data_IF_042193790394
#
_entry.id   IF_042193790394
#
_cell.length_a   1.000
_cell.length_b   1.000
_cell.length_c   1.000
_cell.angle_alpha   90.00
_cell.angle_beta   90.00
_cell.angle_gamma   90.00
#
_symmetry.space_group_name_H-M   'P 1'
#
loop_
_entity.id
_entity.type
_entity.pdbx_description
1 polymer ?
#
# COMPACT_ATOMS: atom_id res chain seq x y z
N UNK A 1 2.72 -18.81 28.59
CA UNK A 1 2.21 -17.50 28.74
C UNK A 1 3.54 -16.23 28.61
N UNK A 2 3.84 -15.86 27.04
CA UNK A 2 4.58 -15.07 26.89
C UNK A 2 3.69 -13.90 25.97
N UNK A 3 3.51 -12.72 26.03
CA UNK A 3 2.81 -11.45 25.62
C UNK A 3 4.02 -10.97 24.71
N UNK A 4 4.26 -11.74 23.60
CA UNK A 4 4.90 -9.98 22.44
C UNK A 4 4.21 -9.22 22.79
N UNK A 5 4.42 -8.26 23.01
CA UNK A 5 3.68 -6.93 22.48
C UNK A 5 5.14 -6.33 21.56
N UNK A 6 4.18 -5.86 20.74
CA UNK A 6 4.96 -5.04 19.37
C UNK A 6 5.25 -3.86 20.07
N UNK A 7 5.83 -2.81 19.79
CA UNK A 7 6.09 -1.89 20.12
C UNK A 7 4.81 -0.71 18.90
N UNK A 8 3.82 0.04 19.49
CA UNK A 8 2.80 0.69 19.04
C UNK A 8 3.86 2.17 18.59
N UNK A 9 3.66 1.95 17.10
CA UNK A 9 4.25 3.44 16.94
C UNK A 9 3.53 3.91 16.69
N UNK A 10 3.80 4.93 17.68
CA UNK A 10 2.83 6.92 17.62
C UNK A 10 2.90 7.22 16.57
N UNK A 11 2.66 7.62 15.95
CA UNK A 11 3.37 8.36 14.14
C UNK A 11 3.08 9.84 15.11
N UNK A 12 4.14 10.34 15.63
CA UNK A 12 4.35 12.08 15.48
C UNK A 12 5.13 11.98 14.23
N UNK A 13 4.15 13.01 13.13
CA UNK A 13 5.25 13.24 12.23
C UNK A 13 5.89 14.53 12.61
N UNK A 14 7.41 14.70 12.66
CA UNK A 14 8.19 16.03 12.77
C UNK A 14 7.91 17.18 11.81
N UNK A 15 6.98 17.77 11.44
CA UNK A 15 7.08 19.30 10.31
C UNK A 15 7.77 20.11 11.52
N UNK A 16 9.05 20.07 11.04
CA UNK A 16 10.10 21.07 11.69
C UNK A 16 11.31 21.01 11.34
N UNK A 17 12.21 21.76 10.72
CA UNK A 17 13.45 21.47 10.18
C UNK A 17 14.08 21.79 11.02
N UNK A 18 15.31 20.72 11.38
CA UNK A 18 16.14 21.31 12.07
C UNK A 18 17.64 20.93 11.59
N UNK A 19 18.20 21.52 11.78
CA UNK A 19 19.80 21.51 11.26
C UNK A 19 20.63 20.46 11.38
N UNK A 20 21.06 20.69 10.01
CA UNK A 20 21.99 19.71 9.71
C UNK A 20 23.28 19.02 10.31
N UNK A 21 22.52 18.24 11.26
CA UNK A 21 23.14 17.33 11.84
C UNK A 21 24.51 16.66 11.63
N UNK A 22 25.91 16.69 11.81
CA UNK A 22 26.66 15.65 10.90
C UNK A 22 26.91 14.32 11.22
N UNK A 23 27.24 13.47 9.66
CA UNK A 23 26.96 11.52 9.82
C UNK A 23 28.06 11.18 10.42
N UNK A 24 27.51 11.40 12.14
CA UNK A 24 28.52 10.67 13.33
C UNK A 24 27.76 11.04 14.39
N UNK A 25 26.38 11.18 14.24
CA UNK A 25 25.37 11.40 15.42
C UNK A 25 24.95 10.75 15.88
N UNK A 26 24.84 9.30 15.20
CA UNK A 26 24.52 7.74 16.10
C UNK A 26 25.14 7.01 16.14
N UNK A 27 25.20 6.19 16.79
CA UNK A 27 25.76 4.85 17.26
C UNK A 27 25.24 3.59 16.37
N UNK A 28 24.33 3.45 16.33
CA UNK A 28 23.59 2.90 15.18
C UNK A 28 22.80 3.29 14.07
N UNK A 29 22.67 2.83 12.98
CA UNK A 29 21.59 3.34 11.62
C UNK A 29 20.93 1.79 11.43
N UNK A 30 19.21 2.19 11.72
CA UNK A 30 18.51 0.51 11.66
C UNK A 30 17.74 1.28 10.33
N UNK A 31 17.33 0.36 9.56
CA UNK A 31 15.85 0.80 8.49
C UNK A 31 15.57 -0.63 8.30
N UNK A 32 14.14 -0.04 8.14
CA UNK A 32 12.88 -0.91 7.71
C UNK A 32 12.61 -0.54 5.83
N UNK A 33 10.95 -1.07 5.36
CA UNK A 33 10.96 -1.03 4.34
C UNK A 33 10.34 0.47 3.96
N UNK A 34 10.33 1.39 4.87
CA UNK A 34 9.38 2.75 4.51
C UNK A 34 10.52 3.64 5.29
N UNK A 35 11.66 3.39 6.07
CA UNK A 35 12.27 4.36 6.99
C UNK A 35 13.72 4.31 7.12
N UNK A 36 14.99 5.48 7.19
CA UNK A 36 15.88 5.12 7.70
C UNK A 36 15.88 5.58 9.26
N UNK A 37 16.35 5.23 10.23
CA UNK A 37 16.71 5.70 11.50
C UNK A 37 17.61 5.47 12.06
N UNK A 38 17.78 6.79 13.07
CA UNK A 38 19.00 6.39 13.99
C UNK A 38 18.90 5.98 15.54
N UNK A 39 19.74 5.65 15.79
CA UNK A 39 19.75 4.87 17.11
C UNK A 39 20.96 5.33 18.15
N UNK A 40 20.92 6.15 19.08
CA UNK A 40 22.41 6.28 20.09
C UNK A 40 21.95 5.27 21.16
N UNK A 41 22.74 4.49 21.65
CA UNK A 41 22.94 3.15 22.56
C UNK A 41 22.91 4.23 24.15
N UNK A 42 21.96 3.52 25.18
CA UNK A 42 22.04 4.03 26.43
C UNK A 42 23.45 3.99 26.69
N UNK A 43 23.90 5.17 27.60
CA UNK A 43 24.95 5.15 28.40
C UNK A 43 24.76 4.41 29.31
N UNK A 44 25.46 4.57 30.36
CA UNK A 44 25.43 3.38 31.47
C UNK A 44 25.10 4.36 32.58
N UNK A 45 23.65 4.33 33.33
CA UNK A 45 23.07 4.82 34.53
C UNK A 45 21.68 5.65 33.87
N UNK A 46 21.20 5.77 32.56
CA UNK A 46 20.25 6.47 31.98
C UNK A 46 19.21 5.06 31.59
N UNK A 47 18.83 4.18 32.23
CA UNK A 47 17.83 3.27 32.15
C UNK A 47 16.46 3.22 31.03
N UNK A 48 16.45 4.06 30.10
CA UNK A 48 15.46 4.06 29.32
C UNK A 48 15.82 4.19 28.04
N UNK A 49 15.61 3.70 27.39
CA UNK A 49 15.96 3.34 25.99
C UNK A 49 14.91 4.43 25.26
N UNK A 50 15.83 4.84 24.44
CA UNK A 50 15.06 6.04 23.71
C UNK A 50 14.37 5.50 22.41
N UNK A 51 13.45 5.86 21.79
CA UNK A 51 12.96 5.60 20.58
C UNK A 51 13.94 5.84 19.37
N UNK A 52 14.26 4.89 18.14
CA UNK A 52 14.99 5.55 17.41
C UNK A 52 14.40 7.00 16.56
N UNK A 53 15.17 7.60 15.93
CA UNK A 53 14.61 8.60 15.69
C UNK A 53 14.48 8.62 13.89
N UNK A 54 13.86 9.03 13.42
CA UNK A 54 13.13 8.75 12.01
C UNK A 54 14.35 10.00 10.94
N UNK A 55 15.47 9.51 10.53
CA UNK A 55 16.31 10.43 9.31
C UNK A 55 15.60 10.44 8.54
N UNK A 56 14.94 9.57 7.14
CA UNK A 56 14.26 10.16 5.88
C UNK A 56 13.60 8.79 5.46
N UNK A 57 12.58 9.29 4.96
CA UNK A 57 11.90 8.32 3.88
C UNK A 57 12.35 7.50 3.18
N UNK A 58 12.78 6.11 2.88
CA UNK A 58 13.02 5.65 1.25
C UNK A 58 12.44 6.64 0.03
N UNK A 59 11.24 6.53 0.18
CA UNK A 59 10.61 7.41 -0.72
C UNK A 59 10.62 8.99 -1.44
N UNK A 60 11.31 9.31 -0.28
CA UNK A 60 12.23 10.73 -0.02
C UNK A 60 13.33 10.70 -0.84
N UNK A 61 13.92 10.17 -1.13
CA UNK A 61 14.91 9.59 -1.78
C UNK A 61 14.60 8.77 -3.12
N UNK A 62 13.78 8.81 -3.53
CA UNK A 62 12.98 8.31 -4.53
C UNK A 62 13.66 7.10 -4.98
N UNK A 63 13.88 6.01 -3.59
CA UNK A 63 13.96 4.68 -3.31
C UNK A 63 12.95 3.46 -2.97
N UNK A 64 12.43 2.24 -3.87
CA UNK A 64 11.73 1.68 -3.05
C UNK A 64 12.39 0.77 -2.06
N UNK A 65 12.23 0.94 -0.20
CA UNK A 65 12.69 -0.28 0.74
C UNK A 65 13.01 -1.22 0.56
N UNK A 66 11.43 -1.80 0.17
CA UNK A 66 11.42 -3.11 0.16
C UNK A 66 12.71 -4.03 -0.63
N UNK A 67 13.41 -2.96 -1.01
CA UNK A 67 14.23 -3.72 -2.14
C UNK A 67 15.69 -3.07 -1.08
N UNK A 68 15.69 -2.72 -0.67
CA UNK A 68 17.26 -2.61 0.04
C UNK A 68 17.71 -3.54 0.81
N UNK A 69 18.57 -3.90 -0.06
CA UNK A 69 19.62 -5.49 1.06
C UNK A 69 20.67 -4.76 2.18
N UNK A 70 20.79 -3.55 1.82
CA UNK A 70 21.88 -3.10 2.91
C UNK A 70 21.85 -1.60 2.76
N UNK A 71 22.79 -1.02 3.66
CA UNK A 71 22.27 0.29 4.13
C UNK A 71 23.72 0.83 4.90
N UNK A 72 24.69 1.49 4.37
CA UNK A 72 25.50 1.94 5.49
C UNK A 72 25.79 3.67 5.29
N UNK A 73 26.66 4.25 5.93
CA UNK A 73 26.82 5.68 5.57
C UNK A 73 28.66 5.39 5.34
N UNK A 74 28.84 6.29 4.30
CA UNK A 74 30.40 6.64 4.12
C UNK A 74 30.63 7.95 4.95
N UNK A 75 32.57 7.83 4.43
CA UNK A 75 33.37 8.63 5.79
C UNK A 75 33.28 10.27 5.29
N UNK A 76 32.72 10.34 3.96
CA UNK A 76 32.18 12.14 3.70
C UNK A 76 30.43 12.42 4.45
N UNK A 77 30.06 11.18 4.60
CA UNK A 77 28.59 11.31 5.14
C UNK A 77 27.46 10.98 4.55
N UNK A 78 27.77 10.60 3.63
CA UNK A 78 27.29 10.01 2.36
C UNK A 78 26.35 8.68 2.50
N UNK A 79 25.26 8.44 2.40
CA UNK A 79 24.78 6.94 2.61
C UNK A 79 24.88 6.28 1.06
N UNK A 80 25.36 4.56 1.37
CA UNK A 80 25.51 3.93 0.32
C UNK A 80 24.19 3.02 0.48
N UNK A 81 23.07 2.85 -0.60
CA UNK A 81 22.07 1.48 -0.04
C UNK A 81 22.64 0.83 -1.50
N UNK A 82 22.49 -0.88 -0.73
CA UNK A 82 22.66 -1.51 -2.01
C UNK A 82 20.79 -1.90 -2.36
N UNK A 83 20.72 -2.34 -3.23
CA UNK A 83 19.24 -1.94 -3.68
C UNK A 83 18.73 -3.43 -4.78
N UNK A 84 18.17 -4.65 -4.74
CA UNK A 84 17.53 -5.34 -5.97
C UNK A 84 17.13 -4.93 -6.80
N UNK A 85 17.49 -4.67 -7.99
CA UNK A 85 16.48 -4.55 -9.25
C UNK A 85 15.95 -6.10 -9.85
N UNK A 86 14.69 -6.08 -9.31
CA UNK A 86 14.22 -7.46 -9.83
C UNK A 86 13.76 -8.05 -11.25
N UNK A 87 13.64 -6.84 -11.89
CA UNK A 87 13.71 -6.58 -13.17
C UNK A 87 14.82 -7.85 -14.26
N UNK A 88 16.09 -7.32 -13.74
CA UNK A 88 17.07 -7.66 -14.30
C UNK A 88 17.56 -8.71 -13.69
N UNK A 89 17.45 -9.14 -12.16
CA UNK A 89 18.14 -10.05 -11.21
C UNK A 89 19.10 -9.75 -11.33
N UNK A 90 19.80 -8.39 -10.45
CA UNK A 90 20.81 -7.25 -10.34
C UNK A 90 20.45 -6.50 -9.15
N UNK A 91 22.18 -6.38 -8.78
CA UNK A 91 21.95 -5.77 -7.36
C UNK A 91 22.62 -4.51 -8.01
N UNK A 92 22.02 -3.20 -7.20
CA UNK A 92 22.63 -1.78 -7.87
C UNK A 92 22.97 -1.24 -6.60
N UNK A 93 23.15 -0.05 -6.54
CA UNK A 93 24.05 0.58 -5.98
C UNK A 93 23.69 2.18 -5.84
N UNK A 94 22.82 2.35 -4.99
CA UNK A 94 22.63 4.24 -5.07
C UNK A 94 23.29 4.87 -4.11
N UNK A 95 23.89 5.92 -3.90
CA UNK A 95 24.34 6.65 -3.10
C UNK A 95 23.42 7.97 -2.88
N UNK A 96 23.01 8.06 -1.77
CA UNK A 96 22.59 9.49 -1.03
C UNK A 96 23.28 10.46 -0.81
N UNK A 97 22.84 11.42 -0.67
CA UNK A 97 23.77 12.62 -0.70
C UNK A 97 22.56 13.72 0.43
N UNK A 98 22.42 14.27 1.48
CA UNK A 98 22.07 14.79 1.98
C UNK A 98 21.65 16.02 0.96
N UNK A 99 20.56 17.02 0.87
CA UNK A 99 20.13 17.90 0.48
C UNK A 99 19.76 18.96 1.29
N UNK A 100 20.47 20.14 1.27
CA UNK A 100 19.78 21.28 2.16
C UNK A 100 18.31 21.68 1.44
N UNK A 101 17.81 21.80 2.75
CA UNK A 101 15.92 22.20 2.22
C UNK A 101 15.53 23.21 1.37
N UNK A 102 16.45 24.14 1.58
CA UNK A 102 16.75 25.50 0.43
C UNK A 102 16.79 24.92 -1.61
N UNK A 103 17.37 23.93 -0.98
CA UNK A 103 17.89 23.35 -2.34
C UNK A 103 16.82 22.64 -3.12
N UNK A 104 16.30 22.13 -1.97
CA UNK A 104 15.06 21.02 -2.28
C UNK A 104 14.22 21.25 -2.98
N UNK A 105 13.84 20.92 -4.27
CA UNK A 105 12.45 21.15 -5.13
C UNK A 105 11.28 21.50 -4.30
N UNK A 106 10.48 22.19 -3.96
CA UNK A 106 9.26 22.92 -3.38
C UNK A 106 8.41 22.23 -4.25
N UNK A 107 8.04 21.19 -3.81
CA UNK A 107 6.72 20.02 -3.62
C UNK A 107 5.51 20.40 -3.10
N UNK A 108 4.48 20.07 -3.25
CA UNK A 108 3.34 19.73 -2.50
C UNK A 108 3.12 18.15 -2.53
N UNK A 109 3.05 17.65 -0.99
CA UNK A 109 3.64 16.83 -0.23
C UNK A 109 1.92 15.72 -0.73
N UNK A 110 2.06 14.55 -0.68
CA UNK A 110 1.05 13.41 -0.64
C UNK A 110 0.91 12.52 -0.22
N UNK A 111 0.49 12.25 0.75
CA UNK A 111 0.37 11.06 1.33
C UNK A 111 -0.81 9.94 1.20
N UNK A 112 -0.12 8.40 0.66
CA UNK A 112 -0.84 7.63 0.36
C UNK A 112 -1.09 6.73 1.09
N UNK A 113 -2.09 6.18 2.44
CA UNK A 113 -2.11 5.40 3.04
C UNK A 113 -2.11 4.02 2.44
N UNK A 114 -1.79 3.04 3.13
CA UNK A 114 -2.01 1.52 3.39
C UNK A 114 -1.83 0.97 4.40
N UNK A 115 -2.81 0.08 4.80
CA UNK A 115 -2.89 -1.13 6.08
C UNK A 115 -1.92 -1.86 6.19
N UNK A 116 -1.82 -2.59 4.89
CA UNK A 116 -0.61 -3.29 4.98
C UNK A 116 0.56 -2.99 4.11
N UNK A 117 1.75 -2.20 4.25
CA UNK A 117 2.55 -2.27 3.58
C UNK A 117 2.54 -3.27 2.12
N UNK A 118 2.88 -2.10 0.91
CA UNK A 118 3.38 -2.82 -0.38
C UNK A 118 4.35 -2.51 -1.23
N UNK A 119 5.28 -3.28 -1.27
CA UNK A 119 6.20 -2.78 -2.44
C UNK A 119 5.73 -2.25 -4.10
N UNK A 120 4.94 -2.98 -4.22
CA UNK A 120 4.27 -2.39 -5.60
C UNK A 120 3.94 -0.72 -5.21
N UNK A 121 3.22 -0.39 -4.42
CA UNK A 121 2.52 1.13 -4.26
C UNK A 121 3.96 1.88 -3.60
N UNK A 122 5.02 0.89 -3.46
CA UNK A 122 6.20 2.16 -3.17
C UNK A 122 7.22 2.39 -4.42
N UNK A 123 6.88 1.26 -5.23
CA UNK A 123 7.28 0.96 -6.31
C UNK A 123 6.43 2.09 -7.81
N UNK A 124 5.53 2.24 -7.68
CA UNK A 124 4.48 3.65 -8.48
C UNK A 124 4.97 4.49 -7.79
N UNK A 125 5.07 4.99 -5.99
CA UNK A 125 5.21 6.17 -5.03
C UNK A 125 6.44 6.73 -6.01
N UNK A 126 7.31 5.82 -6.35
CA UNK A 126 9.01 6.12 -6.86
C UNK A 126 8.93 6.98 -8.14
N UNK A 127 7.95 5.43 -8.99
CA UNK A 127 8.20 6.37 -10.52
C UNK A 127 7.02 7.42 -10.79
N UNK A 128 6.49 7.54 -9.84
CA UNK A 128 5.42 9.17 -9.92
C UNK A 128 6.45 10.32 -9.41
N UNK A 129 7.16 10.23 -8.43
CA UNK A 129 7.98 11.39 -7.54
C UNK A 129 8.83 11.31 -9.01
N UNK A 130 9.73 10.58 -9.65
CA UNK A 130 10.74 10.71 -11.00
C UNK A 130 9.88 11.47 -12.25
N UNK A 131 8.92 11.59 -12.11
CA UNK A 131 7.92 11.54 -13.36
C UNK A 131 7.32 13.46 -12.96
N UNK A 132 7.65 13.61 -12.13
CA UNK A 132 6.34 14.49 -11.05
C UNK A 132 7.01 15.71 -10.42
N UNK A 133 7.07 17.00 -11.23
CA UNK A 133 7.74 17.72 -10.32
C UNK A 133 7.11 19.07 -9.44
N UNK A 134 5.85 18.78 -9.46
CA UNK A 134 4.48 19.05 -8.62
C UNK A 134 4.45 18.71 -7.72
N UNK A 135 4.39 17.84 -7.31
CA UNK A 135 3.65 16.50 -6.40
C UNK A 135 4.60 15.63 -5.81
N UNK A 136 5.06 15.29 -4.83
CA UNK A 136 5.52 14.21 -3.85
C UNK A 136 4.84 13.56 -3.11
N UNK A 137 4.61 12.01 -3.79
CA UNK A 137 4.23 10.54 -3.08
C UNK A 137 4.92 9.90 -1.60
N UNK A 138 4.44 10.13 -0.51
CA UNK A 138 5.07 9.23 0.37
C UNK A 138 3.73 8.02 0.92
N UNK A 139 4.37 6.72 0.42
CA UNK A 139 3.51 5.73 1.09
C UNK A 139 3.52 5.74 2.38
N UNK A 140 2.39 5.05 3.51
CA UNK A 140 2.57 5.62 4.75
C UNK A 140 1.47 4.12 5.30
N UNK A 141 2.41 3.13 5.56
CA UNK A 141 1.46 1.88 6.45
C UNK A 141 1.13 2.34 7.82
N UNK A 142 0.11 1.89 8.14
CA UNK A 142 -0.72 2.36 9.57
C UNK A 142 -0.94 0.76 10.30
N UNK A 143 -0.40 -0.33 9.78
CA UNK A 143 -0.15 -1.56 9.72
C UNK A 143 -1.58 -1.99 10.62
N UNK A 144 -2.20 -1.41 10.69
CA UNK A 144 -4.16 -2.04 11.36
C UNK A 144 -4.99 -0.89 10.63
N UNK A 145 -5.88 -1.15 10.21
CA UNK A 145 -7.52 -0.30 9.88
C UNK A 145 -7.47 0.37 11.41
N UNK A 146 -7.32 0.06 12.15
CA UNK A 146 -7.80 1.22 13.45
C UNK A 146 -6.67 2.00 13.43
N UNK A 147 -5.50 1.91 13.09
CA UNK A 147 -4.40 2.87 13.16
C UNK A 147 -5.06 4.00 11.80
N UNK A 148 -5.92 3.64 11.01
CA UNK A 148 -5.69 4.17 10.16
C UNK A 148 -7.07 5.19 10.13
N UNK A 149 -8.23 4.35 10.67
CA UNK A 149 -9.04 5.14 11.28
C UNK A 149 -8.92 6.10 12.33
N UNK A 150 -8.09 6.15 13.79
CA UNK A 150 -7.46 7.19 14.25
C UNK A 150 -6.98 8.00 13.64
N UNK A 151 -6.15 7.84 12.62
CA UNK A 151 -5.33 9.04 11.76
C UNK A 151 -5.96 10.16 11.36
N UNK A 152 -7.55 9.71 10.66
CA UNK A 152 -8.76 10.17 9.69
C UNK A 152 -9.33 10.90 11.20
N UNK A 153 -9.61 10.17 12.69
CA UNK A 153 -10.21 10.66 13.30
C UNK A 153 -9.64 12.27 14.09
N UNK A 154 -8.25 12.14 13.97
CA UNK A 154 -6.96 13.05 14.61
C UNK A 154 -6.96 14.04 14.01
N UNK A 155 -7.80 14.20 12.17
CA UNK A 155 -7.56 14.80 11.05
C UNK A 155 -5.77 14.85 10.58
N UNK A 156 -5.19 13.92 10.65
CA UNK A 156 -4.36 13.23 9.87
C UNK A 156 -4.51 12.75 8.80
N UNK A 157 -5.69 13.38 8.33
CA UNK A 157 -5.87 12.16 7.29
C UNK A 157 -5.51 12.39 5.77
N UNK A 158 -4.97 11.14 5.21
CA UNK A 158 -3.86 11.39 4.29
C UNK A 158 -4.84 11.92 2.76
N UNK A 159 -4.06 11.86 2.02
CA UNK A 159 -4.60 12.24 0.34
C UNK A 159 -5.42 11.59 -0.61
N UNK A 160 -4.40 10.36 -0.24
CA UNK A 160 -5.27 8.82 -0.90
C UNK A 160 -5.05 7.80 0.08
N UNK A 161 -5.93 7.05 -0.10
CA UNK A 161 -5.72 5.64 0.36
C UNK A 161 -6.07 4.65 -0.35
N UNK A 162 -5.29 3.97 -0.03
CA UNK A 162 -5.20 2.17 -0.86
C UNK A 162 -6.60 1.48 0.00
N UNK A 163 -7.54 1.14 -0.58
CA UNK A 163 -8.82 0.62 -0.56
C UNK A 163 -8.55 -1.22 -0.35
N UNK A 164 -7.23 -1.36 -0.75
CA UNK A 164 -7.22 -3.25 -0.44
C UNK A 164 -7.65 -3.72 0.77
N UNK A 165 -8.38 -4.68 1.07
CA UNK A 165 -8.82 -5.34 2.19
C UNK A 165 -9.29 -4.49 2.99
N UNK A 166 -9.99 -2.96 2.84
CA UNK A 166 -10.55 -2.35 3.13
C UNK A 166 -12.30 -2.14 2.84
N UNK A 167 -13.31 -2.22 3.80
CA UNK A 167 -14.52 -1.68 3.25
C UNK A 167 -14.51 -0.16 3.08
N UNK A 168 -14.71 0.03 1.83
CA UNK A 168 -14.56 1.15 1.34
C UNK A 168 -15.71 2.06 1.22
N UNK A 169 -17.54 0.57 1.16
CA UNK A 169 -18.38 1.19 1.50
C UNK A 169 -18.93 2.25 2.68
N UNK A 170 -18.52 1.38 3.79
CA UNK A 170 -18.20 1.84 4.97
C UNK A 170 -17.88 3.41 4.98
N UNK A 171 -16.26 3.70 4.47
CA UNK A 171 -15.78 4.78 4.62
C UNK A 171 -16.51 5.69 3.28
N UNK A 172 -17.02 5.55 2.28
CA UNK A 172 -17.68 6.09 1.31
C UNK A 172 -19.20 6.77 1.92
N UNK A 173 -19.90 6.10 2.94
CA UNK A 173 -20.97 6.02 3.99
C UNK A 173 -20.96 7.38 4.99
N UNK A 174 -19.42 7.41 5.73
CA UNK A 174 -19.09 8.24 6.69
C UNK A 174 -18.91 9.70 5.86
N UNK A 175 -18.91 9.54 4.94
CA UNK A 175 -18.16 10.93 3.93
C UNK A 175 -17.01 11.84 4.50
N UNK A 176 -16.15 10.44 3.88
CA UNK A 176 -14.31 9.99 4.52
C UNK A 176 -13.77 10.37 2.48
N UNK A 177 -14.51 9.64 1.92
CA UNK A 177 -14.02 9.89 0.46
C UNK A 177 -14.57 10.58 -0.62
N UNK A 178 -13.85 10.99 -1.16
CA UNK A 178 -14.15 12.28 -2.89
C UNK A 178 -15.06 11.15 -3.91
N UNK A 179 -16.14 11.70 -4.51
CA UNK A 179 -16.60 11.34 -6.27
C UNK A 179 -15.46 11.54 -6.82
N UNK A 180 -14.56 10.30 -7.50
CA UNK A 180 -13.78 10.29 -8.51
C UNK A 180 -14.75 10.47 -10.04
N UNK A 181 -15.85 10.51 -9.90
CA UNK A 181 -16.15 10.75 -11.21
C UNK A 181 -15.99 11.99 -11.92
N UNK A 182 -16.17 13.34 -11.22
CA UNK A 182 -15.50 14.00 -11.91
C UNK A 182 -14.42 14.73 -12.80
N UNK A 183 -13.30 13.95 -11.68
CA UNK A 183 -12.29 13.63 -12.38
C UNK A 183 -11.72 13.04 -13.50
N UNK A 184 -12.39 12.04 -13.31
CA UNK A 184 -12.34 11.05 -14.18
C UNK A 184 -13.00 11.25 -15.92
N UNK A 185 -14.24 12.07 -16.05
CA UNK A 185 -14.71 12.97 -16.95
C UNK A 185 -13.93 14.05 -17.72
N UNK A 186 -13.39 14.69 -16.59
CA UNK A 186 -12.28 15.46 -17.31
C UNK A 186 -11.23 15.08 -17.59
N UNK A 187 -10.52 13.81 -17.30
CA UNK A 187 -9.61 13.02 -18.14
C UNK A 187 -9.38 13.13 -19.14
N UNK A 188 -8.25 13.60 -20.05
CA UNK A 188 -8.26 12.65 -21.70
C UNK A 188 -7.22 11.60 -21.57
N UNK A 189 -6.68 11.64 -20.77
CA UNK A 189 -5.56 9.94 -20.80
C UNK A 189 -6.55 8.90 -19.73
N UNK A 190 -7.31 9.48 -19.00
CA UNK A 190 -8.08 7.96 -18.32
C UNK A 190 -9.45 8.63 -18.25
N UNK A 191 -10.03 8.51 -18.72
CA UNK A 191 -11.39 8.94 -18.93
C UNK A 191 -12.05 7.53 -18.74
N UNK A 192 -13.77 7.76 -18.44
CA UNK A 192 -14.39 6.34 -18.34
C UNK A 192 -14.27 5.19 -18.97
N UNK A 193 -14.21 5.23 -20.62
CA UNK A 193 -13.90 4.50 -21.52
C UNK A 193 -12.44 3.81 -21.70
N UNK A 194 -11.72 4.26 -20.47
CA UNK A 194 -10.72 3.83 -20.23
C UNK A 194 -10.73 2.16 -19.25
N UNK A 195 -11.51 2.16 -18.55
CA UNK A 195 -11.87 0.91 -18.37
C UNK A 195 -12.90 -0.07 -18.88
N UNK A 196 -13.01 -1.21 -18.16
CA UNK A 196 -14.16 -2.42 -18.80
C UNK A 196 -14.88 -2.14 -18.21
N UNK A 197 -15.72 -2.20 -19.29
CA UNK A 197 -17.83 -1.89 -18.49
C UNK A 197 -17.98 -2.26 -17.47
N UNK A 198 -18.98 -2.11 -16.96
CA UNK A 198 -19.39 -2.15 -14.85
C UNK A 198 -18.02 -2.51 -13.86
N UNK A 199 -16.95 -2.38 -14.36
CA UNK A 199 -15.88 -2.02 -13.24
C UNK A 199 -16.24 -0.63 -12.36
N UNK A 200 -16.58 0.36 -13.11
CA UNK A 200 -16.23 1.59 -12.40
C UNK A 200 -17.91 1.69 -11.69
N UNK A 201 -18.61 0.41 -11.82
CA UNK A 201 -20.35 0.46 -11.19
C UNK A 201 -19.82 -0.18 -9.57
N UNK A 202 -18.91 -1.14 -9.55
CA UNK A 202 -18.64 -1.71 -8.69
C UNK A 202 -17.76 -1.39 -7.81
N UNK A 203 -17.31 0.22 -7.90
CA UNK A 203 -16.45 1.19 -7.15
C UNK A 203 -17.30 2.62 -6.67
N UNK A 204 -18.81 2.04 -7.09
CA UNK A 204 -19.89 3.06 -6.92
C UNK A 204 -20.78 2.53 -6.12
N UNK A 205 -20.84 3.57 -4.89
CA UNK A 205 -21.89 3.21 -3.81
C UNK A 205 -23.08 4.46 -3.54
N UNK A 206 -24.05 4.47 -3.49
CA UNK A 206 -24.91 5.86 -3.22
C UNK A 206 -24.76 6.72 -4.50
N UNK A 207 -24.14 6.45 -5.19
CA UNK A 207 -24.22 7.10 -6.62
C UNK A 207 -22.65 8.07 -6.44
N UNK A 208 -21.69 7.66 -5.56
CA UNK A 208 -20.76 8.44 -5.53
C UNK A 208 -19.74 7.05 -5.83
N UNK A 209 -18.53 7.45 -6.84
CA UNK A 209 -17.35 6.99 -7.04
C UNK A 209 -16.64 7.01 -6.53
N UNK A 210 -16.02 5.60 -5.68
CA UNK A 210 -15.10 6.06 -4.47
C UNK A 210 -13.27 5.50 -4.33
N UNK A 211 -13.40 5.10 -5.50
CA UNK A 211 -12.15 4.46 -6.08
C UNK A 211 -11.77 3.65 -7.54
N UNK A 212 -10.73 3.90 -8.20
CA UNK A 212 -10.48 3.15 -9.66
C UNK A 212 -9.57 2.43 -9.20
N UNK A 213 -9.85 1.16 -9.99
CA UNK A 213 -8.74 -0.51 -9.28
C UNK A 213 -7.92 -0.21 -10.55
N UNK A 214 -6.80 -0.52 -10.36
CA UNK A 214 -5.25 -0.43 -11.09
C UNK A 214 -5.22 -2.31 -11.75
N UNK A 215 -6.18 -3.00 -11.03
CA UNK A 215 -6.41 -4.94 -11.51
C UNK A 215 -7.38 -4.80 -10.83
N UNK A 216 -7.74 -5.64 -11.32
CA UNK A 216 -9.19 -6.92 -11.23
C UNK A 216 -8.50 -8.13 -11.41
N UNK A 217 -9.66 -9.23 -10.75
CA UNK A 217 -9.52 -10.58 -10.74
C UNK A 217 -11.05 -10.78 -11.68
N UNK A 218 -11.39 -11.56 -12.45
CA UNK A 218 -12.64 -12.56 -12.61
C UNK A 218 -12.63 -13.80 -12.20
N UNK A 219 -13.60 -13.88 -10.98
CA UNK A 219 -13.61 -15.65 -10.70
C UNK A 219 -14.83 -16.01 -11.34
N UNK A 220 -14.52 -17.31 -12.22
CA UNK A 220 -15.70 -17.84 -12.76
C UNK A 220 -15.74 -19.50 -12.82
N UNK A 221 -17.06 -20.15 -12.59
CA UNK A 221 -16.93 -21.58 -12.94
C UNK A 221 -16.97 -21.73 -14.57
N UNK A 222 -16.57 -22.75 -15.07
CA UNK A 222 -16.28 -23.15 -16.48
C UNK A 222 -16.54 -24.44 -16.22
N UNK A 223 -17.49 -24.68 -16.89
CA UNK A 223 -18.50 -25.99 -17.42
C UNK A 223 -17.85 -26.55 -18.60
N UNK A 224 -18.35 -27.97 -18.95
CA UNK A 224 -17.81 -28.59 -20.33
C UNK A 224 -19.15 -28.55 -21.29
N UNK A 225 -20.10 -27.96 -21.56
CA UNK A 225 -20.58 -27.07 -22.15
C UNK A 225 -22.12 -27.94 -22.52
N UNK A 226 -21.89 -29.62 -21.43
CA UNK A 226 -23.39 -29.92 -21.46
C UNK A 226 -24.04 -29.45 -20.00
N UNK A 227 -23.69 -28.30 -19.93
CA UNK A 227 -24.68 -27.71 -18.53
C UNK A 227 -26.47 -27.30 -19.27
N UNK A 228 -26.92 -27.25 -18.27
CA UNK A 228 -28.71 -26.57 -18.94
C UNK A 228 -28.39 -25.03 -19.13
N UNK A 229 -28.76 -24.14 -20.16
CA UNK A 229 -28.91 -23.30 -19.98
C UNK A 229 -29.47 -22.38 -19.42
N UNK A 230 -29.28 -21.87 -18.50
CA UNK A 230 -29.44 -21.13 -17.17
C UNK A 230 -29.62 -19.78 -17.61
N UNK A 231 -30.16 -18.86 -17.88
CA UNK A 231 -29.73 -17.46 -17.86
C UNK A 231 -29.85 -16.97 -16.72
N UNK A 232 -29.78 -17.35 -15.75
CA UNK A 232 -29.44 -17.70 -14.11
C UNK A 232 -28.47 -17.55 -13.56
N UNK A 233 -27.17 -18.30 -14.40
CA UNK A 233 -26.12 -18.46 -13.82
C UNK A 233 -26.10 -20.00 -13.45
N UNK A 234 -24.74 -20.40 -12.44
CA UNK A 234 -25.23 -21.58 -11.85
C UNK A 234 -25.61 -21.17 -10.34
N UNK A 235 -27.17 -22.02 -10.22
CA UNK A 235 -27.94 -22.15 -9.13
C UNK A 235 -27.68 -23.27 -8.47
N UNK A 236 -28.03 -23.50 -6.99
CA UNK A 236 -27.95 -24.79 -6.22
C UNK A 236 -28.35 -25.87 -6.98
N UNK A 237 -29.86 -25.57 -7.23
CA UNK A 237 -30.65 -26.65 -7.82
C UNK A 237 -29.77 -27.36 -9.05
N UNK A 238 -29.00 -26.46 -10.13
CA UNK A 238 -28.29 -26.88 -11.20
C UNK A 238 -27.17 -27.83 -10.41
N UNK A 239 -26.48 -27.52 -9.63
CA UNK A 239 -25.32 -27.82 -9.08
C UNK A 239 -25.88 -29.36 -8.69
N UNK A 240 -26.86 -29.26 -7.82
CA UNK A 240 -27.66 -31.00 -7.56
C UNK A 240 -27.79 -31.67 -8.79
N UNK A 241 -28.62 -30.91 -9.59
CA UNK A 241 -28.84 -32.00 -10.92
C UNK A 241 -27.85 -32.46 -11.87
N UNK A 242 -26.79 -31.54 -11.82
CA UNK A 242 -25.32 -31.79 -11.96
C UNK A 242 -24.87 -33.29 -11.36
N UNK A 243 -24.94 -33.19 -10.03
CA UNK A 243 -24.10 -33.82 -9.03
C UNK A 243 -24.83 -35.40 -9.23
N UNK A 244 -26.68 -35.64 -9.34
CA UNK A 244 -26.89 -36.54 -9.55
C UNK A 244 -26.75 -36.67 -11.24
N UNK A 245 -26.93 -36.43 -12.08
CA UNK A 245 -26.40 -36.67 -13.18
C UNK A 245 -25.20 -37.64 -13.42
N UNK A 246 -23.86 -37.31 -12.58
CA UNK A 246 -22.80 -37.59 -12.80
C UNK A 246 -22.08 -38.45 -10.91
N UNK A 247 -23.05 -38.98 -11.00
CA UNK A 247 -22.64 -40.09 -9.69
C UNK A 247 -21.06 -40.14 -9.68
N UNK A 248 -20.31 -40.09 -8.53
CA UNK A 248 -19.38 -40.21 -8.10
C UNK A 248 -17.98 -38.93 -8.53
N UNK A 249 -18.54 -38.24 -9.57
CA UNK A 249 -17.60 -36.89 -9.46
C UNK A 249 -17.99 -35.76 -8.27
N UNK A 250 -17.14 -35.22 -8.14
CA UNK A 250 -17.11 -34.02 -7.44
C UNK A 250 -17.44 -32.74 -8.29
N UNK A 251 -18.55 -32.00 -8.06
CA UNK A 251 -18.96 -30.77 -9.03
C UNK A 251 -18.18 -30.00 -9.38
N UNK A 252 -16.74 -29.54 -8.02
CA UNK A 252 -15.46 -28.60 -8.51
C UNK A 252 -14.63 -29.91 -7.91
N UNK A 253 -13.48 -29.14 -8.64
CA UNK A 253 -12.28 -29.93 -8.31
C UNK A 253 -11.22 -28.77 -8.45
N UNK A 254 -10.29 -28.78 -7.11
CA UNK A 254 -9.38 -27.82 -6.35
C UNK A 254 -10.27 -26.93 -6.00
N UNK A 255 -11.40 -26.95 -5.35
CA UNK A 255 -11.92 -25.61 -4.68
C UNK A 255 -11.99 -26.51 -3.14
N UNK A 256 -11.37 -25.78 -2.03
CA UNK A 256 -11.65 -25.82 -0.60
C UNK A 256 -12.92 -25.56 -0.57
N UNK A 257 -13.85 -26.28 0.66
CA UNK A 257 -15.02 -26.19 1.11
C UNK A 257 -15.68 -24.61 1.38
N UNK A 258 -14.51 -23.93 1.92
CA UNK A 258 -14.55 -22.80 2.38
C UNK A 258 -14.68 -21.77 1.07
N UNK A 259 -13.78 -21.66 0.43
CA UNK A 259 -13.65 -21.09 -0.77
C UNK A 259 -15.59 -21.48 -2.05
N UNK A 260 -15.42 -22.69 -1.71
CA UNK A 260 -17.23 -22.65 -2.40
C UNK A 260 -18.34 -21.98 -1.67
N UNK A 261 -17.59 -21.71 -0.34
CA UNK A 261 -19.33 -21.04 0.58
C UNK A 261 -18.98 -19.86 0.13
N UNK A 262 -18.01 -19.33 -0.12
CA UNK A 262 -17.89 -17.29 -0.74
C UNK A 262 -18.44 -17.48 -2.47
N UNK A 263 -18.30 -18.42 -3.20
CA UNK A 263 -19.03 -18.33 -4.63
C UNK A 263 -20.84 -18.80 -4.38
N UNK A 264 -21.00 -19.58 -3.18
CA UNK A 264 -22.41 -19.46 -3.29
C UNK A 264 -23.00 -18.57 -2.58
N UNK A 265 -22.70 -17.46 -2.27
CA UNK A 265 -23.28 -16.26 -1.24
C UNK A 265 -22.97 -15.01 -2.54
N UNK A 266 -22.29 -14.99 -3.33
CA UNK A 266 -22.56 -13.86 -4.19
C UNK A 266 -23.59 -14.13 -4.96
#
# INVERSE_FOLDING_TARGET
NDKDTAPTSNGDNPSGGSDAGSSGQYDLLLYDESFVYGYDLPTQGDGSPQAPEALFAWTDSDVNGYFVEGFGVLEDGRYLAVVEDWEHDDLGLILLSRTKTEDAPERIPLVLATVNGSSDLAALAVKFNKGNARYHLTVKSYGSLSGLYNAILAKESPDLIDLSGIDGEKLARQGVLEDLRPYLEQSQEFGPSAFVDGILEAYTFGGTLIGVPETFALQTVVGDGAQPENENGLTLEGLRSITDCNPGTLPFDGIARDEMMQYLMM
#
